data_IF_885750992449
#
_entry.id   IF_885750992449
#
_cell.length_a   1.000
_cell.length_b   1.000
_cell.length_c   1.000
_cell.angle_alpha   90.00
_cell.angle_beta   90.00
_cell.angle_gamma   90.00
#
_symmetry.space_group_name_H-M   'P 1'
#
loop_
_entity.id
_entity.type
_entity.pdbx_description
1 polymer ?
#
# COMPACT_ATOMS: atom_id res chain seq x y z
N UNK A 1 25.18 8.57 59.29
CA UNK A 1 26.21 8.53 58.09
C UNK A 1 25.65 7.42 57.11
N UNK A 2 25.08 6.10 57.43
CA UNK A 2 24.64 5.62 56.11
C UNK A 2 22.92 6.05 54.88
N UNK A 3 22.42 6.66 56.13
CA UNK A 3 21.13 7.23 55.22
C UNK A 3 21.75 8.18 54.13
N UNK A 4 22.09 8.93 54.47
CA UNK A 4 22.65 9.87 53.62
C UNK A 4 23.62 9.70 52.49
N UNK A 5 24.42 8.49 53.14
CA UNK A 5 25.30 8.18 51.74
C UNK A 5 24.62 6.82 50.79
N UNK A 6 23.52 6.74 51.42
CA UNK A 6 22.10 6.02 50.65
C UNK A 6 21.49 6.83 49.68
N UNK A 7 20.67 7.77 50.23
CA UNK A 7 20.43 9.50 49.61
C UNK A 7 20.87 9.77 48.44
N UNK A 8 22.31 9.85 48.55
CA UNK A 8 22.95 10.77 47.57
C UNK A 8 23.42 9.57 46.60
N UNK A 9 23.58 7.95 47.15
CA UNK A 9 23.57 7.17 45.70
C UNK A 9 22.79 6.96 44.47
N UNK A 10 21.47 7.28 45.65
CA UNK A 10 19.85 7.15 44.85
C UNK A 10 19.63 8.32 44.50
N UNK A 11 19.60 9.42 44.63
CA UNK A 11 20.01 11.10 43.72
C UNK A 11 20.88 10.42 42.32
N UNK A 12 22.24 10.76 42.83
CA UNK A 12 23.24 10.04 41.49
C UNK A 12 22.79 9.16 40.36
N UNK A 13 21.82 8.02 41.00
CA UNK A 13 22.01 6.74 40.14
C UNK A 13 20.07 7.60 39.57
N UNK A 14 19.65 8.35 40.22
CA UNK A 14 18.26 9.15 39.35
C UNK A 14 19.12 9.78 38.14
N UNK A 15 19.99 10.72 38.89
CA UNK A 15 20.14 11.37 38.03
C UNK A 15 21.05 11.14 36.37
N UNK A 16 21.46 10.63 36.60
CA UNK A 16 22.16 9.01 35.56
C UNK A 16 21.04 8.61 34.74
N UNK A 17 20.16 8.01 35.40
CA UNK A 17 19.00 7.66 34.20
C UNK A 17 17.95 8.95 33.31
N UNK A 18 18.25 10.17 34.40
CA UNK A 18 17.63 11.38 33.95
C UNK A 18 18.27 11.71 32.26
N UNK A 19 19.50 11.87 32.53
CA UNK A 19 20.75 11.96 31.28
C UNK A 19 20.26 11.30 30.11
N UNK A 20 20.88 9.70 30.77
CA UNK A 20 20.82 9.00 30.00
C UNK A 20 19.36 8.32 28.83
N UNK A 21 18.17 8.70 29.44
CA UNK A 21 16.70 8.80 28.55
C UNK A 21 16.74 9.98 28.01
N UNK A 22 17.31 11.35 28.38
CA UNK A 22 17.26 12.32 27.59
C UNK A 22 17.87 12.24 26.37
N UNK A 23 19.29 11.59 26.97
CA UNK A 23 19.86 11.17 25.37
C UNK A 23 19.24 10.31 24.50
N UNK A 24 18.30 10.69 23.69
CA UNK A 24 18.02 9.79 22.85
C UNK A 24 19.02 10.21 21.72
N UNK A 25 19.94 9.47 20.72
CA UNK A 25 20.79 9.44 20.19
C UNK A 25 20.52 10.73 18.87
N UNK A 26 20.57 11.63 19.18
CA UNK A 26 20.99 12.52 17.99
C UNK A 26 21.49 14.14 18.78
N UNK A 27 22.60 14.24 18.38
CA UNK A 27 23.56 15.50 19.22
C UNK A 27 22.70 16.90 18.32
N UNK A 28 23.02 17.74 19.64
CA UNK A 28 22.09 19.42 18.94
C UNK A 28 22.95 19.70 17.47
N UNK A 29 23.93 19.12 17.27
CA UNK A 29 24.49 19.05 16.07
C UNK A 29 24.19 18.42 14.99
N UNK A 30 23.80 17.17 15.07
CA UNK A 30 23.13 16.43 13.98
C UNK A 30 21.58 17.18 14.20
N UNK A 31 21.22 17.72 14.89
CA UNK A 31 20.20 18.23 14.72
C UNK A 31 19.71 19.74 13.94
N UNK A 32 20.93 20.38 14.15
CA UNK A 32 21.57 21.66 13.14
C UNK A 32 22.12 21.25 11.88
N UNK A 33 22.42 20.02 11.80
CA UNK A 33 23.03 19.91 10.20
C UNK A 33 21.80 19.70 9.72
N UNK A 34 20.98 18.95 10.27
CA UNK A 34 19.31 18.69 9.41
C UNK A 34 18.45 19.53 8.95
N UNK A 35 18.55 20.79 10.16
CA UNK A 35 17.80 21.87 9.86
C UNK A 35 18.43 22.56 8.99
N UNK A 36 19.55 22.59 8.76
CA UNK A 36 20.22 23.98 7.70
C UNK A 36 20.15 22.96 6.30
N UNK A 37 20.59 21.86 6.46
CA UNK A 37 20.11 21.21 5.06
C UNK A 37 18.98 20.81 4.31
N UNK A 38 17.58 21.09 4.92
CA UNK A 38 16.65 20.86 4.77
C UNK A 38 16.07 22.97 4.36
N UNK A 39 16.70 23.78 4.96
CA UNK A 39 16.80 25.19 4.81
C UNK A 39 17.26 25.57 3.36
N UNK A 40 18.51 24.73 3.24
CA UNK A 40 19.27 24.85 2.13
C UNK A 40 18.13 24.25 0.28
N UNK A 41 17.86 23.17 0.94
CA UNK A 41 16.63 22.60 -0.01
C UNK A 41 15.60 23.34 -0.20
N UNK A 42 14.84 24.11 1.19
CA UNK A 42 13.45 24.62 0.94
C UNK A 42 13.98 25.99 0.33
N UNK A 43 15.36 26.78 0.34
CA UNK A 43 15.76 27.70 -0.49
C UNK A 43 16.22 27.59 -1.76
N UNK A 44 16.14 26.44 -2.40
CA UNK A 44 16.22 25.94 -3.70
C UNK A 44 17.45 26.25 -4.08
N UNK A 45 18.53 26.09 -3.18
CA UNK A 45 19.75 26.54 -3.61
C UNK A 45 20.41 24.86 -4.29
N UNK A 46 20.23 24.92 -5.64
CA UNK A 46 21.51 23.52 -6.45
C UNK A 46 22.14 23.57 -6.27
N UNK A 47 23.33 22.50 -5.58
CA UNK A 47 24.47 22.25 -5.82
C UNK A 47 25.01 22.50 -6.93
N UNK A 48 26.60 23.51 -7.51
CA UNK A 48 26.72 23.66 -8.37
C UNK A 48 27.86 23.57 -8.30
N UNK A 49 28.88 22.51 -8.86
CA UNK A 49 30.08 22.70 -8.89
C UNK A 49 30.72 22.33 -10.45
N UNK A 50 31.32 22.73 -11.26
CA UNK A 50 31.91 22.64 -12.34
C UNK A 50 31.85 20.98 -12.98
N UNK A 51 31.80 20.11 -11.79
CA UNK A 51 32.32 18.85 -12.23
C UNK A 51 30.92 18.13 -12.26
N UNK A 52 29.80 18.17 -11.31
CA UNK A 52 28.85 17.42 -11.58
C UNK A 52 27.72 18.88 -10.57
N UNK A 53 26.23 18.42 -11.36
CA UNK A 53 24.73 19.35 -10.66
C UNK A 53 24.02 17.98 -9.64
N UNK A 54 23.78 17.93 -8.53
CA UNK A 54 23.00 17.42 -7.70
C UNK A 54 21.76 18.28 -7.36
N UNK A 55 20.37 17.64 -8.45
CA UNK A 55 19.74 18.03 -8.04
C UNK A 55 18.53 17.65 -7.58
N UNK A 56 17.97 17.69 -6.15
CA UNK A 56 17.76 16.83 -5.30
C UNK A 56 15.85 17.39 -5.64
N UNK A 57 15.05 17.29 -6.41
CA UNK A 57 13.43 16.49 -6.24
C UNK A 57 12.87 15.78 -5.60
N UNK A 58 12.21 16.37 -4.49
CA UNK A 58 11.22 15.46 -3.87
C UNK A 58 10.12 15.91 -4.87
N UNK A 59 9.85 15.40 -5.43
CA UNK A 59 8.41 15.13 -6.00
C UNK A 59 7.04 14.58 -4.62
N UNK A 60 6.18 15.51 -4.21
CA UNK A 60 5.31 14.90 -3.02
C UNK A 60 4.84 13.50 -3.81
N UNK A 61 5.40 12.72 -3.28
CA UNK A 61 4.83 11.06 -3.35
C UNK A 61 3.32 11.30 -3.24
N UNK A 62 2.43 11.15 -4.87
CA UNK A 62 1.38 10.77 -4.82
C UNK A 62 1.49 9.54 -4.05
N UNK A 63 0.44 9.26 -3.33
CA UNK A 63 0.12 8.10 -2.18
C UNK A 63 0.68 6.49 -3.32
N UNK A 64 1.90 6.15 -2.91
CA UNK A 64 2.34 5.49 -3.56
C UNK A 64 1.72 4.77 -4.73
N UNK A 65 2.39 5.43 -6.27
CA UNK A 65 2.00 5.09 -7.38
C UNK A 65 1.66 3.41 -7.16
N UNK A 66 -0.07 3.05 -7.34
CA UNK A 66 -0.12 1.64 -7.24
C UNK A 66 0.59 1.03 -8.13
N UNK A 67 1.72 0.96 -8.14
CA UNK A 67 1.89 -0.62 -9.35
C UNK A 67 0.95 -1.33 -10.02
N UNK A 68 -0.17 -0.46 -10.92
CA UNK A 68 -1.01 -0.79 -11.63
C UNK A 68 -1.35 -2.66 -11.80
N UNK A 69 -1.86 -3.45 -10.51
CA UNK A 69 -1.73 -4.69 -10.01
C UNK A 69 -2.79 -4.70 -11.54
N UNK A 70 -2.55 -5.50 -12.65
CA UNK A 70 -2.93 -5.84 -13.66
C UNK A 70 -3.52 -7.14 -13.05
N UNK A 71 -5.05 -6.72 -12.37
CA UNK A 71 -5.82 -7.85 -11.98
C UNK A 71 -7.02 -8.16 -13.20
N UNK A 72 -6.29 -10.24 -13.32
CA UNK A 72 -7.18 -10.49 -14.07
C UNK A 72 -8.04 -11.69 -13.83
N UNK A 73 -9.29 -11.45 -14.12
CA UNK A 73 -10.67 -12.51 -13.20
C UNK A 73 -10.50 -13.20 -14.84
N UNK A 74 -10.29 -14.72 -14.61
CA UNK A 74 -10.81 -15.18 -15.85
C UNK A 74 -11.82 -16.35 -14.94
N UNK A 75 -13.19 -16.15 -15.30
CA UNK A 75 -13.98 -17.14 -15.21
C UNK A 75 -14.26 -18.34 -16.49
N UNK A 76 -14.43 -19.69 -15.78
CA UNK A 76 -15.18 -20.48 -16.82
C UNK A 76 -16.46 -20.91 -16.02
N UNK A 77 -17.34 -21.25 -17.32
CA UNK A 77 -18.32 -22.23 -16.70
C UNK A 77 -18.49 -23.30 -17.54
N UNK A 78 -19.14 -24.23 -16.72
CA UNK A 78 -19.66 -25.50 -17.17
C UNK A 78 -20.44 -25.58 -18.45
N UNK A 79 -20.06 -25.68 -19.67
CA UNK A 79 -20.88 -26.15 -20.68
C UNK A 79 -22.16 -27.25 -20.87
N UNK A 80 -22.05 -27.59 -19.63
CA UNK A 80 -23.50 -28.85 -19.34
C UNK A 80 -24.55 -27.83 -18.73
N UNK A 81 -24.17 -26.58 -18.28
CA UNK A 81 -25.23 -26.03 -17.67
C UNK A 81 -26.23 -25.02 -18.99
N UNK A 82 -25.60 -25.16 -19.80
CA UNK A 82 -26.57 -24.91 -21.39
C UNK A 82 -27.03 -22.90 -21.26
N UNK A 83 -25.82 -22.66 -20.51
CA UNK A 83 -25.67 -20.92 -20.78
C UNK A 83 -25.61 -20.48 -22.11
N UNK A 84 -26.46 -19.50 -22.50
CA UNK A 84 -26.37 -18.39 -24.34
C UNK A 84 -25.46 -17.54 -24.02
N UNK A 85 -24.65 -17.75 -24.86
CA UNK A 85 -23.81 -16.38 -25.21
C UNK A 85 -24.35 -15.17 -24.54
N UNK A 86 -25.42 -14.72 -24.88
CA UNK A 86 -26.33 -13.05 -23.94
C UNK A 86 -26.10 -13.25 -23.01
N UNK A 87 -26.22 -14.52 -21.98
CA UNK A 87 -26.10 -14.20 -20.46
C UNK A 87 -24.22 -14.44 -20.16
N UNK A 88 -23.44 -15.19 -21.08
CA UNK A 88 -21.97 -14.82 -20.68
C UNK A 88 -21.74 -13.70 -21.41
N UNK A 89 -21.74 -12.95 -22.00
CA UNK A 89 -21.40 -12.02 -22.32
C UNK A 89 -22.12 -10.61 -21.07
N UNK A 90 -23.45 -10.79 -20.89
CA UNK A 90 -24.30 -9.83 -19.46
C UNK A 90 -23.33 -9.59 -18.35
N UNK A 91 -23.01 -11.35 -18.03
CA UNK A 91 -22.34 -11.60 -16.87
C UNK A 91 -20.90 -10.86 -16.76
N UNK A 92 -19.86 -11.10 -18.11
CA UNK A 92 -18.78 -10.52 -18.19
C UNK A 92 -18.91 -9.19 -18.22
N UNK A 93 -20.00 -8.29 -18.56
CA UNK A 93 -20.32 -6.94 -18.57
C UNK A 93 -20.73 -6.37 -16.73
N UNK A 94 -21.60 -7.36 -16.45
CA UNK A 94 -21.84 -6.74 -14.88
C UNK A 94 -20.74 -7.07 -13.96
N UNK A 95 -19.83 -7.67 -14.38
CA UNK A 95 -18.27 -8.27 -13.81
C UNK A 95 -17.39 -7.27 -13.53
N UNK A 96 -17.10 -6.90 -14.95
CA UNK A 96 -16.41 -5.81 -15.45
C UNK A 96 -16.26 -4.39 -15.13
N UNK A 97 -17.84 -4.25 -15.06
CA UNK A 97 -18.66 -2.96 -14.35
C UNK A 97 -17.89 -2.54 -12.55
N UNK A 98 -18.06 -3.62 -11.83
CA UNK A 98 -18.48 -4.09 -10.34
C UNK A 98 -16.84 -3.79 -10.15
N UNK A 99 -16.13 -4.80 -11.04
CA UNK A 99 -14.59 -5.11 -10.85
C UNK A 99 -13.67 -3.71 -11.45
N UNK A 100 -14.62 -3.14 -12.07
CA UNK A 100 -13.56 -1.82 -12.42
C UNK A 100 -13.90 -0.98 -11.81
N UNK A 101 -14.73 -0.86 -10.87
CA UNK A 101 -14.92 0.46 -10.15
C UNK A 101 -14.08 0.20 -9.00
N UNK A 102 -13.47 -0.95 -8.35
CA UNK A 102 -12.17 -1.39 -7.60
C UNK A 102 -11.22 -0.56 -8.40
N UNK A 103 -10.78 -1.60 -9.60
CA UNK A 103 -9.71 -2.26 -9.97
C UNK A 103 -9.77 -1.01 -11.52
N UNK A 104 -9.61 -0.35 -11.75
CA UNK A 104 -9.51 0.69 -13.00
C UNK A 104 -8.82 -0.31 -14.39
N UNK A 105 -7.74 -0.69 -14.58
CA UNK A 105 -7.06 -1.32 -14.81
C UNK A 105 -7.02 -3.57 -15.12
N UNK A 106 -7.98 -3.71 -14.50
CA UNK A 106 -8.81 -4.76 -14.67
C UNK A 106 -9.07 -5.46 -16.06
N UNK A 107 -9.00 -6.96 -16.13
CA UNK A 107 -9.34 -7.77 -17.14
C UNK A 107 -9.94 -9.01 -16.86
N UNK A 108 -11.69 -8.34 -16.85
CA UNK A 108 -12.32 -9.71 -16.61
C UNK A 108 -12.71 -10.94 -18.74
N UNK A 109 -12.75 -11.89 -18.37
CA UNK A 109 -13.21 -12.68 -19.10
C UNK A 109 -13.49 -13.76 -18.37
N UNK A 110 -14.98 -14.11 -19.44
CA UNK A 110 -15.78 -15.36 -19.24
C UNK A 110 -15.94 -16.30 -20.26
N UNK A 111 -15.70 -17.52 -19.93
CA UNK A 111 -16.01 -18.45 -20.96
C UNK A 111 -16.57 -19.46 -20.27
N UNK A 112 -16.95 -20.31 -21.44
CA UNK A 112 -17.64 -22.06 -21.72
C UNK A 112 -16.23 -22.80 -21.86
N UNK A 113 -16.45 -23.67 -20.89
CA UNK A 113 -15.71 -24.76 -20.56
C UNK A 113 -16.04 -25.56 -20.00
N UNK A 114 -15.15 -26.73 -19.62
CA UNK A 114 -15.94 -28.33 -19.15
C UNK A 114 -15.96 -28.10 -17.55
N UNK A 115 -15.65 -27.23 -17.17
CA UNK A 115 -15.77 -27.34 -15.65
C UNK A 115 -15.34 -25.96 -15.09
N UNK A 116 -16.57 -25.89 -13.89
CA UNK A 116 -16.64 -24.43 -13.36
C UNK A 116 -15.35 -23.80 -13.03
N UNK A 117 -15.23 -22.78 -12.87
CA UNK A 117 -13.51 -22.46 -12.15
C UNK A 117 -13.70 -20.83 -12.19
N UNK A 118 -12.53 -20.21 -11.10
CA UNK A 118 -12.15 -19.07 -11.05
C UNK A 118 -10.89 -19.46 -11.19
N UNK A 119 -9.96 -18.32 -11.93
CA UNK A 119 -8.45 -17.43 -11.77
C UNK A 119 -8.44 -16.36 -11.29
N UNK A 120 -7.56 -16.18 -10.34
CA UNK A 120 -7.44 -14.48 -9.76
C UNK A 120 -6.06 -14.31 -10.06
N UNK A 121 -5.58 -13.18 -10.39
CA UNK A 121 -3.95 -12.48 -10.80
C UNK A 121 -3.64 -11.57 -10.73
N UNK A 122 -2.55 -11.01 -10.07
CA UNK A 122 -2.07 -9.79 -9.70
C UNK A 122 -2.72 -9.15 -8.41
N UNK A 123 -3.13 -9.86 -7.62
CA UNK A 123 -3.43 -9.33 -6.35
C UNK A 123 -2.16 -9.94 -5.15
N UNK A 124 -2.05 -8.59 -4.45
CA UNK A 124 -0.62 -9.12 -3.49
C UNK A 124 -1.10 -8.86 -2.30
N UNK A 125 -2.43 -8.29 -1.91
CA UNK A 125 -3.26 -8.42 -0.48
C UNK A 125 -4.39 -9.11 -0.45
N UNK A 126 -4.28 -9.90 0.62
CA UNK A 126 -5.63 -10.70 0.97
C UNK A 126 -6.82 -10.00 0.88
N UNK A 127 -7.00 -9.05 1.63
CA UNK A 127 -8.04 -7.87 1.53
C UNK A 127 -8.49 -7.48 0.04
N UNK A 128 -7.71 -7.79 -0.87
CA UNK A 128 -8.02 -7.69 -2.16
C UNK A 128 -9.10 -8.77 -2.80
N UNK A 129 -8.08 -9.85 -2.76
CA UNK A 129 -9.07 -10.90 -2.56
C UNK A 129 -10.39 -11.32 -2.31
N UNK A 130 -10.69 -11.03 -1.18
CA UNK A 130 -11.65 -11.01 -0.37
C UNK A 130 -12.61 -10.03 -0.89
N UNK A 131 -12.56 -8.94 -1.34
CA UNK A 131 -13.50 -7.58 -1.96
C UNK A 131 -13.82 -8.31 -3.33
N UNK A 132 -12.84 -9.27 -3.81
CA UNK A 132 -13.25 -9.57 -5.71
C UNK A 132 -13.86 -10.91 -4.94
N UNK A 133 -13.45 -11.44 -4.03
CA UNK A 133 -14.74 -12.65 -3.87
C UNK A 133 -16.27 -12.19 -3.38
N UNK A 134 -16.13 -11.39 -2.73
CA UNK A 134 -17.57 -10.87 -2.42
C UNK A 134 -18.19 -10.41 -3.72
N UNK A 135 -17.64 -9.60 -4.47
CA UNK A 135 -18.15 -9.47 -5.50
C UNK A 135 -18.46 -10.27 -6.55
N UNK A 136 -17.55 -11.23 -7.03
CA UNK A 136 -17.97 -12.66 -7.53
C UNK A 136 -18.91 -13.26 -7.44
N UNK A 137 -19.38 -13.41 -5.95
CA UNK A 137 -20.54 -14.10 -4.96
C UNK A 137 -22.16 -13.53 -5.02
N UNK A 138 -21.69 -12.25 -4.79
CA UNK A 138 -22.93 -10.59 -4.98
C UNK A 138 -23.52 -10.94 -6.52
N UNK A 139 -22.62 -10.97 -7.46
CA UNK A 139 -23.32 -10.53 -8.60
C UNK A 139 -23.71 -12.11 -9.13
N UNK A 140 -22.89 -13.18 -8.67
CA UNK A 140 -23.75 -14.44 -8.79
C UNK A 140 -25.12 -14.62 -8.26
N UNK A 141 -25.32 -14.36 -7.15
CA UNK A 141 -26.34 -14.27 -6.50
C UNK A 141 -27.69 -13.51 -7.13
N UNK A 142 -27.04 -12.43 -7.42
CA UNK A 142 -27.80 -11.36 -8.13
C UNK A 142 -28.48 -10.93 -9.15
N UNK A 143 -29.61 -12.00 -9.34
CA UNK A 143 -29.78 -12.02 -11.13
C UNK A 143 -30.67 -10.92 -11.98
N UNK A 144 -30.44 -9.84 -11.01
CA UNK A 144 -31.01 -8.41 -11.91
C UNK A 144 -30.25 -7.96 -12.68
N UNK A 145 -29.12 -8.37 -13.61
CA UNK A 145 -28.28 -8.09 -14.54
C UNK A 145 -28.58 -9.38 -15.53
N UNK A 146 -29.53 -10.47 -15.39
CA UNK A 146 -29.56 -11.55 -16.31
C UNK A 146 -30.90 -10.93 -17.19
#
# INVERSE_FOLDING_TARGET
MDRELNEQVMIERVEMIARLTTEGTCQERDREIALNLIAEIARGNLIKNNAFTVVFSASPVPERIKKESNVRVNITLDKDQLIGQSIVEAFQCELTRRIGALFPSSRVTVKIGSVTGVELQGLEREADREALDSILREVWEDESWR
#
